data_IF_336470432719
#
_entry.id   IF_336470432719
#
_cell.length_a   1.000
_cell.length_b   1.000
_cell.length_c   1.000
_cell.angle_alpha   90.00
_cell.angle_beta   90.00
_cell.angle_gamma   90.00
#
_symmetry.space_group_name_H-M   'P 1'
#
loop_
_entity.id
_entity.type
_entity.pdbx_description
1 polymer ?
#
# COMPACT_ATOMS: atom_id res chain seq x y z
N UNK A 1 -11.46 -9.15 -5.01
CA UNK A 1 -10.76 -9.27 -6.23
C UNK A 1 -9.67 -8.99 -6.32
N UNK A 2 -8.21 -9.54 -6.78
CA UNK A 2 -7.24 -9.49 -6.96
C UNK A 2 -6.57 -8.29 -7.60
N UNK A 3 -5.93 -7.60 -6.97
CA UNK A 3 -5.34 -6.32 -7.54
C UNK A 3 -4.82 -6.33 -8.95
N UNK A 4 -4.51 -7.63 -9.58
CA UNK A 4 -4.58 -7.90 -11.18
C UNK A 4 -5.75 -7.64 -11.76
N UNK A 5 -7.20 -7.98 -10.92
CA UNK A 5 -7.97 -7.78 -11.55
C UNK A 5 -8.75 -6.71 -11.89
N UNK A 6 -7.95 -5.42 -10.64
CA UNK A 6 -8.54 -4.25 -10.47
C UNK A 6 -8.09 -3.53 -11.43
N UNK A 7 -6.58 -3.81 -11.64
CA UNK A 7 -5.73 -2.74 -12.81
C UNK A 7 -6.12 -3.46 -14.04
N UNK A 8 -6.65 -4.62 -14.43
CA UNK A 8 -7.77 -5.21 -16.01
C UNK A 8 -8.99 -4.48 -15.93
N UNK A 9 -9.40 -4.43 -15.01
CA UNK A 9 -11.09 -3.68 -14.85
C UNK A 9 -11.09 -2.30 -15.39
N UNK A 10 -10.24 -1.82 -14.72
CA UNK A 10 -9.59 -0.04 -14.97
C UNK A 10 -9.19 0.03 -16.03
N UNK A 11 -8.10 -1.00 -16.64
CA UNK A 11 -7.47 -1.04 -18.27
C UNK A 11 -9.20 -1.19 -18.99
N UNK A 12 -9.84 -2.07 -19.16
CA UNK A 12 -11.05 -2.68 -19.68
C UNK A 12 -12.15 -1.83 -19.76
N UNK A 13 -12.43 -0.78 -18.78
CA UNK A 13 -13.28 0.18 -18.40
C UNK A 13 -12.98 1.45 -19.45
N UNK A 14 -11.49 1.59 -19.42
CA UNK A 14 -11.11 2.88 -20.29
C UNK A 14 -11.03 2.31 -21.71
N UNK A 15 -10.62 1.27 -22.04
CA UNK A 15 -10.63 0.34 -23.22
C UNK A 15 -12.19 0.52 -23.86
N UNK A 16 -13.12 0.55 -23.51
CA UNK A 16 -14.49 0.61 -23.46
C UNK A 16 -14.79 2.12 -23.55
N UNK A 17 -14.48 3.06 -23.21
CA UNK A 17 -15.34 4.73 -23.10
C UNK A 17 -14.43 5.10 -24.14
N UNK A 18 -13.65 5.16 -25.53
CA UNK A 18 -12.84 6.14 -26.07
C UNK A 18 -13.61 6.79 -27.26
N UNK A 19 -14.79 6.85 -26.68
CA UNK A 19 -15.83 8.21 -27.42
C UNK A 19 -16.27 9.45 -26.98
N UNK A 20 -15.73 9.43 -25.65
CA UNK A 20 -16.31 10.76 -24.81
C UNK A 20 -15.16 11.31 -23.88
N UNK A 21 -13.91 12.17 -24.71
CA UNK A 21 -13.02 13.30 -23.68
C UNK A 21 -12.92 12.96 -22.38
N UNK A 22 -12.05 11.83 -22.41
CA UNK A 22 -11.01 12.00 -20.78
C UNK A 22 -9.52 11.99 -22.14
N UNK A 23 -8.96 13.45 -21.91
CA UNK A 23 -7.81 13.69 -22.59
C UNK A 23 -6.57 13.20 -21.73
N UNK A 24 -6.44 12.41 -20.69
CA UNK A 24 -5.87 12.22 -19.55
C UNK A 24 -5.92 10.34 -19.49
N UNK A 25 -6.38 9.90 -20.00
CA UNK A 25 -6.89 8.33 -20.24
C UNK A 25 -5.11 7.78 -20.82
N UNK A 26 -4.92 8.62 -21.21
CA UNK A 26 -3.30 8.57 -21.95
C UNK A 26 -1.92 8.26 -21.34
N UNK A 27 -1.87 8.25 -19.95
CA UNK A 27 -1.11 7.92 -19.38
C UNK A 27 -0.80 7.05 -18.44
N UNK A 28 -2.70 6.14 -18.43
CA UNK A 28 -2.79 5.10 -17.37
C UNK A 28 -3.29 3.79 -17.62
N UNK A 29 -2.38 3.84 -18.83
CA UNK A 29 -1.14 2.74 -19.15
C UNK A 29 0.07 3.16 -19.07
N UNK A 30 0.42 3.04 -17.99
CA UNK A 30 1.92 2.70 -17.71
C UNK A 30 2.40 1.79 -18.72
N UNK A 31 2.94 3.06 -19.63
CA UNK A 31 3.90 2.39 -20.44
C UNK A 31 4.08 0.83 -20.52
N UNK A 32 3.67 0.07 -21.50
CA UNK A 32 3.99 -1.22 -20.99
C UNK A 32 5.75 -2.22 -20.72
N UNK A 33 6.70 -1.01 -20.57
CA UNK A 33 8.10 -0.97 -20.11
C UNK A 33 7.94 -0.97 -18.45
N UNK A 34 6.49 0.03 -17.96
CA UNK A 34 6.55 -0.28 -16.61
C UNK A 34 5.51 -1.01 -15.65
N UNK A 35 4.83 -2.05 -16.24
CA UNK A 35 4.21 -2.97 -15.89
C UNK A 35 4.83 -4.34 -14.82
N UNK A 36 6.70 -4.32 -15.74
CA UNK A 36 7.70 -5.29 -14.52
C UNK A 36 7.62 -4.51 -13.55
N UNK A 37 7.68 -3.32 -13.47
CA UNK A 37 8.29 -1.99 -12.28
C UNK A 37 7.09 -2.64 -11.52
N UNK A 38 5.78 -2.16 -12.04
CA UNK A 38 4.66 -2.45 -10.68
C UNK A 38 4.45 -3.80 -10.02
N UNK A 39 5.12 -4.83 -10.97
CA UNK A 39 5.41 -5.98 -10.41
C UNK A 39 6.32 -6.26 -9.60
N UNK A 40 7.28 -5.86 -9.98
CA UNK A 40 8.86 -5.76 -9.00
C UNK A 40 8.13 -5.36 -7.93
N UNK A 41 7.47 -4.18 -7.49
CA UNK A 41 7.41 -3.54 -6.70
C UNK A 41 6.16 -4.12 -5.57
N UNK A 42 5.20 -4.72 -6.25
CA UNK A 42 4.20 -5.43 -5.33
C UNK A 42 4.80 -6.53 -4.97
N UNK A 43 5.36 -7.37 -5.79
CA UNK A 43 5.90 -8.43 -5.08
C UNK A 43 6.86 -8.70 -3.69
N UNK A 44 8.00 -7.35 -3.89
CA UNK A 44 8.67 -7.08 -2.92
C UNK A 44 8.15 -6.38 -1.73
N UNK A 45 7.39 -5.72 -1.96
CA UNK A 45 6.08 -5.05 -0.94
C UNK A 45 5.30 -6.26 -0.09
N UNK A 46 4.94 -7.32 -0.68
CA UNK A 46 4.31 -8.51 -0.16
C UNK A 46 5.05 -9.24 0.85
N UNK A 47 6.45 -9.63 0.07
CA UNK A 47 7.72 -10.12 0.90
C UNK A 47 7.92 -9.59 2.01
N UNK A 48 7.93 -8.17 2.27
CA UNK A 48 8.55 -7.35 3.18
C UNK A 48 7.62 -7.09 4.03
N UNK A 49 6.79 -7.20 4.04
CA UNK A 49 5.12 -6.91 4.60
C UNK A 49 5.16 -8.39 5.37
N UNK A 50 5.03 -9.05 4.92
CA UNK A 50 5.10 -10.76 5.47
C UNK A 50 6.42 -10.55 6.36
N UNK A 51 7.23 -10.79 6.20
CA UNK A 51 8.09 -10.76 7.26
C UNK A 51 7.82 -9.75 8.53
N UNK A 52 8.00 -8.51 8.14
CA UNK A 52 6.88 -7.64 9.23
C UNK A 52 6.16 -8.26 9.80
N UNK A 53 5.51 -9.00 9.29
CA UNK A 53 3.84 -9.38 10.15
C UNK A 53 4.18 -10.40 11.20
N UNK A 54 5.68 -11.01 11.15
CA UNK A 54 5.93 -11.62 11.89
C UNK A 54 7.05 -11.48 13.40
N UNK A 55 7.29 -9.92 12.80
CA UNK A 55 8.69 -9.37 13.59
C UNK A 55 7.82 -9.33 15.18
N UNK A 56 6.89 -9.31 15.02
CA UNK A 56 5.84 -8.83 16.68
C UNK A 56 5.06 -10.33 17.37
N UNK A 57 5.96 -11.51 16.85
CA UNK A 57 5.76 -13.26 17.02
C UNK A 57 6.61 -13.56 18.39
N UNK A 58 8.03 -13.56 18.45
CA UNK A 58 8.62 -13.38 19.21
C UNK A 58 7.84 -14.50 20.10
N UNK A 59 8.00 -15.58 20.53
CA UNK A 59 8.07 -16.69 21.97
C UNK A 59 6.51 -16.92 21.66
N UNK A 60 5.81 -16.70 20.21
CA UNK A 60 4.49 -17.40 20.27
C UNK A 60 4.46 -18.65 19.80
N UNK A 61 3.38 -19.87 20.01
CA UNK A 61 2.93 -20.39 19.25
C UNK A 61 3.06 -20.50 17.69
N UNK A 62 3.49 -21.37 17.10
CA UNK A 62 3.27 -21.19 15.38
C UNK A 62 1.85 -20.68 14.92
N UNK A 63 0.33 -20.90 15.37
CA UNK A 63 -0.67 -21.10 15.23
C UNK A 63 -1.05 -19.51 16.04
N UNK A 64 -0.40 -19.15 17.07
CA UNK A 64 -0.90 -18.13 17.48
C UNK A 64 -0.06 -17.08 16.86
N UNK A 65 1.45 -17.15 16.69
CA UNK A 65 1.83 -15.94 15.57
C UNK A 65 1.32 -16.22 14.38
N UNK A 66 1.02 -16.94 13.66
CA UNK A 66 0.35 -16.74 12.20
C UNK A 66 -0.89 -16.55 12.38
N UNK A 67 -1.61 -16.05 13.46
CA UNK A 67 -3.09 -15.30 13.59
C UNK A 67 -2.87 -13.87 13.98
N UNK A 68 -1.75 -13.38 14.98
CA UNK A 68 -1.26 -12.32 14.86
C UNK A 68 -0.54 -11.95 13.71
N UNK A 69 0.16 -12.62 12.71
CA UNK A 69 0.49 -12.43 11.41
C UNK A 69 -0.34 -12.07 10.64
N UNK A 70 -1.39 -12.78 10.24
CA UNK A 70 -2.68 -12.17 9.48
C UNK A 70 -3.58 -10.97 10.18
N UNK A 71 -3.24 -10.95 11.30
CA UNK A 71 -4.57 -9.77 11.43
C UNK A 71 -3.24 -8.42 11.14
N UNK A 72 -2.37 -8.55 11.60
CA UNK A 72 -1.11 -7.65 10.84
C UNK A 72 -1.11 -6.94 9.68
N UNK A 73 -1.15 -8.38 8.80
CA UNK A 73 -1.65 -8.45 6.96
C UNK A 73 -2.66 -7.76 6.84
N UNK A 74 -3.77 -7.34 7.71
CA UNK A 74 -5.68 -7.38 6.96
C UNK A 74 -5.91 -5.99 7.78
N UNK A 75 -5.39 -4.93 7.58
CA UNK A 75 -5.70 -3.57 8.29
C UNK A 75 -4.75 -2.73 8.93
N UNK A 76 -3.87 -3.97 9.38
CA UNK A 76 -2.92 -3.77 11.06
C UNK A 76 -1.08 -2.92 10.43
N UNK A 77 -0.51 -3.01 11.09
CA UNK A 77 0.88 -2.85 10.87
C UNK A 77 1.42 -3.08 9.70
N UNK A 78 1.54 -4.52 9.25
CA UNK A 78 2.57 -5.14 8.09
C UNK A 78 1.40 -4.36 6.83
N UNK A 79 0.17 -4.67 7.17
CA UNK A 79 -0.79 -4.06 5.95
C UNK A 79 -0.09 -2.45 5.82
N UNK A 80 -0.37 -1.61 6.39
CA UNK A 80 -0.08 0.00 6.96
C UNK A 80 1.26 0.17 6.24
N UNK A 81 2.25 -0.85 6.73
CA UNK A 81 3.99 -0.82 5.93
C UNK A 81 3.64 -0.83 4.67
N UNK A 82 3.13 -1.94 3.95
CA UNK A 82 2.97 -2.76 2.92
C UNK A 82 2.43 -1.55 1.94
N UNK A 83 1.76 -0.64 2.40
CA UNK A 83 0.75 0.22 1.30
C UNK A 83 1.81 1.65 1.26
N UNK A 84 2.45 1.73 2.49
CA UNK A 84 3.62 2.88 2.21
C UNK A 84 4.53 2.71 1.48
N UNK A 85 5.33 1.45 1.60
CA UNK A 85 6.36 1.15 0.93
C UNK A 85 5.96 0.86 -0.81
N UNK A 86 5.17 0.25 -0.72
CA UNK A 86 4.57 0.21 -2.63
C UNK A 86 4.24 1.65 -2.97
N UNK A 87 3.65 2.27 -2.37
CA UNK A 87 3.67 4.09 -3.13
C UNK A 87 4.97 4.74 -2.95
N UNK A 88 5.83 4.29 -2.10
CA UNK A 88 7.53 4.81 -2.23
C UNK A 88 8.02 4.06 -3.22
N UNK A 89 8.27 2.51 -3.88
CA UNK A 89 8.29 2.26 -4.44
C UNK A 89 8.54 3.27 -6.06
N UNK A 90 6.64 3.22 -6.45
CA UNK A 90 5.89 3.56 -7.51
C UNK A 90 6.57 4.93 -7.66
N UNK A 91 6.00 6.13 -6.48
CA UNK A 91 6.56 7.47 -6.71
C UNK A 91 7.95 7.53 -6.86
N UNK A 92 8.55 6.81 -6.47
CA UNK A 92 10.44 6.82 -6.78
C UNK A 92 10.46 6.81 -8.30
N UNK A 93 9.92 5.47 -8.42
CA UNK A 93 10.08 4.68 -10.15
C UNK A 93 9.16 5.45 -11.44
N UNK A 94 8.04 5.78 -10.95
CA UNK A 94 7.26 6.26 -12.05
C UNK A 94 6.92 8.41 -11.62
N UNK A 95 6.94 8.71 -10.53
CA UNK A 95 6.84 9.78 -10.17
C UNK A 95 5.42 9.92 -10.17
N UNK A 96 4.95 11.12 -9.14
CA UNK A 96 3.86 11.63 -8.28
C UNK A 96 2.57 11.15 -9.34
N UNK A 97 2.54 11.38 -10.26
CA UNK A 97 0.91 11.20 -10.85
C UNK A 97 0.77 10.33 -11.65
N UNK A 98 1.86 9.39 -11.95
CA UNK A 98 1.60 7.92 -12.50
C UNK A 98 1.50 7.00 -11.58
N UNK A 99 2.29 6.60 -10.12
CA UNK A 99 2.02 6.64 -8.66
C UNK A 99 0.62 6.38 -8.56
N UNK A 100 0.53 7.99 -8.22
CA UNK A 100 -0.97 7.78 -7.96
C UNK A 100 -1.93 7.67 -8.49
N UNK A 101 -1.84 7.63 -9.77
CA UNK A 101 -3.33 7.17 -10.68
C UNK A 101 -3.69 5.64 -10.45
N UNK A 102 -2.17 4.66 -10.31
CA UNK A 102 -1.83 3.09 -10.22
C UNK A 102 -2.67 2.78 -8.77
N UNK A 103 -2.01 3.77 -7.64
CA UNK A 103 -2.65 3.34 -6.40
C UNK A 103 -4.35 3.68 -5.72
N UNK A 104 -4.27 4.93 -6.57
CA UNK A 104 -6.15 5.30 -6.45
C UNK A 104 -7.24 4.38 -7.12
N UNK A 105 -6.61 3.49 -8.49
CA UNK A 105 -7.13 2.76 -8.92
C UNK A 105 -6.98 1.88 -8.28
N UNK A 106 -6.47 0.69 -7.23
CA UNK A 106 -6.23 -0.17 -6.50
C UNK A 106 -6.96 -0.30 -5.55
N UNK A 107 -7.58 1.20 -5.14
CA UNK A 107 -8.51 1.42 -3.77
C UNK A 107 -10.09 1.27 -4.17
N UNK A 108 -9.99 1.43 -5.85
CA UNK A 108 -11.50 1.62 -6.51
C UNK A 108 -12.00 0.65 -6.16
N UNK A 109 -12.40 -0.05 -5.16
CA UNK A 109 -13.19 -1.45 -5.58
C UNK A 109 -14.60 -1.72 -4.83
N UNK A 110 -15.03 -2.68 -4.42
CA UNK A 110 -16.18 -2.93 -3.43
C UNK A 110 -16.18 -2.42 -2.11
N UNK A 111 -15.06 -1.96 -1.63
CA UNK A 111 -14.71 -1.61 -0.33
C UNK A 111 -14.40 -0.20 -0.39
N UNK A 112 -14.32 0.37 -1.44
CA UNK A 112 -13.93 2.05 -1.13
C UNK A 112 -15.03 2.77 -0.11
N UNK A 113 -14.34 3.29 0.63
CA UNK A 113 -14.39 4.26 1.42
C UNK A 113 -14.48 3.44 2.87
N UNK A 114 -14.72 2.03 3.03
CA UNK A 114 -14.48 1.54 4.28
C UNK A 114 -13.23 1.71 5.38
N UNK A 115 -13.11 1.88 6.28
CA UNK A 115 -12.19 2.30 6.97
C UNK A 115 -10.48 1.76 6.66
N UNK A 116 -10.69 0.41 5.91
CA UNK A 116 -9.76 -0.13 5.48
C UNK A 116 -9.07 0.62 4.24
N UNK A 117 -10.03 1.20 2.99
CA UNK A 117 -9.59 1.68 1.80
C UNK A 117 -9.55 3.08 2.57
N UNK A 118 -9.84 3.84 3.47
CA UNK A 118 -9.10 5.20 3.78
C UNK A 118 -7.74 4.92 4.79
N UNK A 119 -7.65 3.95 5.37
CA UNK A 119 -6.05 3.41 5.83
C UNK A 119 -4.89 3.38 4.66
N UNK A 120 -5.41 2.76 3.98
CA UNK A 120 -4.72 2.37 2.54
C UNK A 120 -4.35 3.68 1.79
N UNK A 121 -5.18 4.56 1.03
CA UNK A 121 -5.14 5.93 0.97
C UNK A 121 -4.61 6.93 1.44
N UNK A 122 -4.45 6.81 2.86
CA UNK A 122 -3.60 7.69 3.83
C UNK A 122 -2.58 7.08 3.56
N UNK A 123 -2.09 5.58 3.87
CA UNK A 123 -0.25 5.44 3.63
C UNK A 123 0.01 5.48 2.75
N UNK A 124 -0.90 5.39 1.14
CA UNK A 124 -0.01 5.44 0.52
C UNK A 124 0.33 7.02 -0.27
N UNK A 125 -0.59 7.81 0.02
CA UNK A 125 -0.30 9.05 0.42
C UNK A 125 1.26 9.90 0.97
N UNK A 126 1.47 9.18 2.27
CA UNK A 126 2.80 8.91 3.07
C UNK A 126 3.64 8.51 2.15
N UNK A 127 3.48 7.39 1.11
CA UNK A 127 4.40 6.89 0.79
C UNK A 127 4.93 7.45 -0.28
N UNK A 128 4.01 8.17 -0.88
CA UNK A 128 4.27 8.66 -3.02
C UNK A 128 5.22 9.93 -1.86
N UNK A 129 4.81 10.48 -1.07
CA UNK A 129 5.83 11.95 0.09
C UNK A 129 7.36 11.19 -0.19
N UNK A 130 7.42 10.27 0.02
CA UNK A 130 8.78 9.47 0.31
C UNK A 130 9.24 9.33 -1.06
N UNK A 131 9.06 8.44 -1.63
CA UNK A 131 9.56 8.12 -3.22
C UNK A 131 9.85 9.41 -3.90
N UNK A 132 8.76 10.10 -4.03
CA UNK A 132 9.21 11.38 -4.85
C UNK A 132 10.60 12.25 -4.40
N UNK A 133 10.50 12.20 -3.36
CA UNK A 133 11.76 13.00 -2.49
C UNK A 133 12.60 12.24 -2.60
N UNK A 134 12.62 11.03 -2.50
CA UNK A 134 13.74 9.85 -2.49
C UNK A 134 14.08 9.13 -4.04
N UNK A 135 14.43 9.99 -4.60
CA UNK A 135 14.36 9.45 -6.37
C UNK A 135 15.30 8.83 -6.79
N UNK A 136 16.84 8.65 -5.86
CA UNK A 136 17.80 8.05 -5.89
C UNK A 136 18.21 6.82 -4.81
N UNK A 137 17.30 6.55 -4.34
CA UNK A 137 17.20 5.73 -3.03
C UNK A 137 17.03 4.39 -3.91
N UNK A 138 17.91 3.32 -2.44
CA UNK A 138 17.61 1.95 -2.72
C UNK A 138 16.41 1.48 -1.88
N UNK A 139 15.91 0.13 -2.38
CA UNK A 139 14.62 -0.49 -2.06
C UNK A 139 14.84 -0.46 -0.43
N UNK A 140 16.32 -0.42 -0.06
CA UNK A 140 16.28 -0.97 1.57
C UNK A 140 16.38 0.81 2.50
N UNK A 141 16.73 2.02 1.41
CA UNK A 141 16.32 3.13 2.24
C UNK A 141 15.00 3.54 2.44
N UNK A 142 13.98 3.13 1.38
CA UNK A 142 12.46 3.36 1.13
C UNK A 142 12.30 2.61 2.26
N UNK A 143 12.48 1.22 2.67
CA UNK A 143 12.16 0.29 3.92
C UNK A 143 12.31 1.19 5.05
N UNK A 144 13.82 1.32 4.92
CA UNK A 144 14.10 2.37 6.21
C UNK A 144 13.12 3.52 6.56
N UNK A 145 12.34 4.36 5.45
CA UNK A 145 12.20 5.77 5.70
C UNK A 145 10.49 5.16 5.91
N UNK A 146 10.11 4.29 5.35
CA UNK A 146 8.64 3.84 5.61
C UNK A 146 8.60 3.00 6.82
N UNK A 147 9.63 2.53 7.66
CA UNK A 147 10.05 2.21 9.50
C UNK A 147 9.52 3.57 9.82
N UNK A 148 10.54 4.44 9.76
CA UNK A 148 10.39 5.31 10.13
C UNK A 148 9.34 6.21 9.98
N UNK A 149 8.14 6.29 9.43
CA UNK A 149 6.64 6.97 9.08
C UNK A 149 6.02 6.09 10.42
N UNK A 150 6.22 4.59 10.02
CA UNK A 150 5.74 3.78 11.32
C UNK A 150 6.11 4.21 12.40
N UNK A 151 7.20 4.34 12.79
CA UNK A 151 7.37 4.24 14.24
C UNK A 151 7.12 6.03 14.34
N UNK A 152 7.19 6.92 13.78
CA UNK A 152 7.09 8.32 14.34
C UNK A 152 5.01 8.46 14.59
N UNK A 153 4.54 7.38 13.83
CA UNK A 153 3.30 7.38 14.06
C UNK A 153 2.44 8.23 13.01
N UNK A 154 3.24 8.80 11.59
CA UNK A 154 2.97 9.12 10.32
C UNK A 154 1.70 7.76 9.73
N UNK A 155 2.10 7.07 9.87
CA UNK A 155 0.91 5.62 9.01
C UNK A 155 -0.07 5.75 10.15
N UNK A 156 -1.29 4.91 9.33
CA UNK A 156 -2.49 4.98 10.01
C UNK A 156 -2.72 3.04 10.37
N UNK A 157 -3.57 2.89 11.05
CA UNK A 157 -4.33 1.53 11.08
C UNK A 157 -5.39 1.41 11.65
N UNK A 158 -5.99 0.58 11.32
CA UNK A 158 -7.73 0.27 11.79
C UNK A 158 -7.77 -0.15 12.94
N UNK A 159 -8.34 -0.03 13.99
CA UNK A 159 -8.47 -0.33 15.72
C UNK A 159 -10.15 -1.29 15.58
N UNK A 160 -10.10 -1.78 15.29
CA UNK A 160 -10.66 -3.00 15.34
C UNK A 160 -11.30 -3.37 16.89
N UNK A 161 -10.61 -2.71 17.66
CA UNK A 161 -11.40 -2.98 19.26
C UNK A 161 -12.38 -1.72 19.17
N UNK A 162 -12.01 -0.39 18.81
CA UNK A 162 -12.94 1.04 18.97
C UNK A 162 -13.80 1.10 17.87
N UNK A 163 -14.33 0.64 17.49
CA UNK A 163 -15.40 0.87 16.49
C UNK A 163 -14.88 0.82 14.84
N UNK A 164 -13.67 0.51 14.60
CA UNK A 164 -12.92 0.64 13.48
C UNK A 164 -12.30 1.92 12.92
N UNK A 165 -11.47 2.61 14.37
CA UNK A 165 -11.39 4.07 14.03
C UNK A 165 -9.71 3.89 13.57
N UNK A 166 -9.19 4.82 12.60
CA UNK A 166 -7.89 5.04 12.15
C UNK A 166 -7.55 6.04 12.84
N UNK A 167 -6.00 4.89 13.50
CA UNK A 167 -5.75 5.57 14.55
C UNK A 167 -4.18 5.69 14.24
N UNK A 168 -3.34 6.27 14.80
CA UNK A 168 -2.11 6.27 14.48
C UNK A 168 -1.27 5.16 14.53
N UNK A 169 0.14 4.84 13.86
CA UNK A 169 0.64 3.60 14.38
C UNK A 169 1.38 3.61 15.96
N UNK A 170 1.51 4.79 16.12
CA UNK A 170 2.01 4.75 17.54
C UNK A 170 0.60 4.35 18.59
N UNK A 171 -0.36 4.35 18.37
CA UNK A 171 -1.38 4.48 19.26
C UNK A 171 -1.70 2.96 19.60
N UNK A 172 -0.64 2.24 18.62
CA UNK A 172 -0.49 0.31 18.88
C UNK A 172 -0.17 0.20 20.24
N UNK A 173 -0.99 0.30 20.97
CA UNK A 173 -0.69 -0.58 22.07
C UNK A 173 -0.78 -2.06 22.10
N UNK A 174 0.54 -2.71 21.12
CA UNK A 174 0.61 -4.03 21.90
C UNK A 174 0.80 -4.72 22.81
N UNK A 175 -0.22 -5.96 22.93
CA UNK A 175 -0.85 -6.36 23.90
C UNK A 175 -0.12 -5.99 25.36
N UNK A 176 -0.52 -4.87 26.44
CA UNK A 176 -0.47 -5.31 27.63
C UNK A 176 -1.67 -6.05 27.95
#
# INVERSE_FOLDING_TARGET
>A
MSFMDDLMEVANGVLRHAGTNVYEAGTIMVNAAALPKLLAAKDEALRWSRNVSYAFTSGMETDQAEKVASTSRNAGPADALRHCYLSAMLGRDLGYEDALTVLVAHEMNDEWGSPASRMDLFNNAVGLEIGVRMKTASDGDLQEATMNAFLQGRLRVVDKANGNALVPTKSLTFGR
#
